data_IF_230438802718
#
_entry.id   IF_230438802718
#
_cell.length_a   1.000
_cell.length_b   1.000
_cell.length_c   1.000
_cell.angle_alpha   90.00
_cell.angle_beta   90.00
_cell.angle_gamma   90.00
#
_symmetry.space_group_name_H-M   'P 1'
#
loop_
_entity.id
_entity.type
_entity.pdbx_description
1 polymer ?
#
# COMPACT_ATOMS: atom_id res chain seq x y z
N UNK A 1 16.93 -5.24 -15.03
CA UNK A 1 15.64 -5.15 -14.34
C UNK A 1 15.68 -3.74 -13.38
N UNK A 2 14.63 -3.26 -13.59
CA UNK A 2 13.82 -2.12 -12.68
C UNK A 2 13.90 -2.87 -10.73
N UNK A 3 14.35 -2.63 -10.19
CA UNK A 3 13.60 -3.29 -8.53
C UNK A 3 12.72 -2.27 -8.82
N UNK A 4 11.68 -2.05 -7.95
CA UNK A 4 10.90 -0.98 -6.93
C UNK A 4 11.47 -0.42 -5.87
N UNK A 5 12.42 -0.83 -5.14
CA UNK A 5 13.73 0.07 -4.48
C UNK A 5 14.87 0.65 -5.24
N UNK A 6 14.97 0.46 -6.82
CA UNK A 6 16.26 0.86 -7.08
C UNK A 6 16.29 2.31 -7.56
N UNK A 7 16.98 2.73 -6.09
CA UNK A 7 18.01 4.22 -6.29
C UNK A 7 17.79 4.61 -7.93
N UNK A 8 18.06 4.20 -8.96
CA UNK A 8 18.88 4.82 -10.40
C UNK A 8 17.92 4.78 -11.28
N UNK A 9 16.47 4.38 -11.12
CA UNK A 9 15.80 4.02 -12.06
C UNK A 9 15.48 4.92 -12.91
N UNK A 10 15.41 5.14 -14.34
CA UNK A 10 15.13 6.54 -15.16
C UNK A 10 14.00 7.07 -14.33
N UNK A 11 13.70 8.85 -15.17
CA UNK A 11 12.74 9.32 -14.54
C UNK A 11 11.86 9.04 -14.24
N UNK A 12 10.69 9.12 -13.37
CA UNK A 12 9.49 8.70 -13.49
C UNK A 12 8.76 10.05 -12.39
N UNK A 13 7.42 10.06 -11.64
CA UNK A 13 7.74 11.20 -10.79
C UNK A 13 8.81 11.67 -9.92
N UNK A 14 9.26 11.16 -9.26
CA UNK A 14 10.12 10.91 -9.09
C UNK A 14 11.71 11.24 -9.52
N UNK A 15 12.59 12.33 -8.89
CA UNK A 15 13.76 11.87 -9.49
C UNK A 15 14.77 10.98 -9.04
N UNK A 16 16.03 10.86 -9.20
CA UNK A 16 17.10 9.86 -8.13
C UNK A 16 17.10 10.29 -6.91
N UNK A 17 17.32 11.46 -6.62
CA UNK A 17 17.85 12.18 -5.23
C UNK A 17 16.57 12.06 -4.45
N UNK A 18 14.70 12.46 -4.90
CA UNK A 18 13.94 12.22 -4.05
C UNK A 18 13.89 10.88 -3.91
N UNK A 19 14.08 9.76 -4.70
CA UNK A 19 13.75 8.45 -4.57
C UNK A 19 14.99 7.78 -3.35
N UNK A 20 16.09 8.42 -3.25
CA UNK A 20 17.39 8.13 -2.61
C UNK A 20 16.72 8.85 -1.11
N UNK A 21 16.00 9.87 -0.92
CA UNK A 21 15.76 10.45 0.36
C UNK A 21 14.52 9.62 0.83
N UNK A 22 13.57 9.13 0.15
CA UNK A 22 12.53 8.31 0.60
C UNK A 22 12.98 6.76 0.99
N UNK A 23 13.75 6.08 0.77
CA UNK A 23 14.55 4.51 0.98
C UNK A 23 15.85 5.20 2.11
N UNK A 24 16.26 6.34 2.15
CA UNK A 24 17.07 6.14 3.86
C UNK A 24 19.04 6.57 2.95
N UNK A 25 18.37 6.58 1.42
CA UNK A 25 20.21 6.33 1.15
C UNK A 25 20.49 8.13 0.86
N UNK A 26 20.72 8.76 1.69
CA UNK A 26 21.21 10.17 1.42
C UNK A 26 21.70 10.56 2.78
N UNK A 27 22.83 11.64 2.72
CA UNK A 27 23.11 12.74 3.78
C UNK A 27 22.29 13.81 4.67
N UNK A 28 20.72 13.74 4.04
CA UNK A 28 20.14 15.01 4.43
C UNK A 28 20.12 14.17 5.75
N UNK A 29 20.66 15.31 7.08
CA UNK A 29 20.29 15.40 7.62
C UNK A 29 18.59 15.74 8.93
N UNK A 30 18.18 15.18 9.45
CA UNK A 30 16.86 15.81 9.88
C UNK A 30 16.89 17.18 10.35
N UNK A 31 15.13 17.96 10.20
CA UNK A 31 14.69 19.16 10.61
C UNK A 31 15.49 20.30 9.56
N UNK A 32 16.72 19.92 8.82
CA UNK A 32 17.52 20.98 7.85
C UNK A 32 16.62 21.58 7.23
N UNK A 33 16.70 22.67 6.55
CA UNK A 33 16.01 23.37 5.05
C UNK A 33 15.66 22.65 3.58
N UNK A 34 17.46 21.70 4.08
CA UNK A 34 17.06 20.67 2.62
C UNK A 34 16.49 19.70 3.08
N UNK A 35 16.38 19.31 4.24
CA UNK A 35 14.92 18.44 4.25
C UNK A 35 13.85 18.85 4.20
N UNK A 36 13.06 20.07 4.82
CA UNK A 36 12.19 20.51 3.98
C UNK A 36 12.13 20.58 2.87
N UNK A 37 12.63 21.60 1.82
CA UNK A 37 12.51 21.45 0.42
C UNK A 37 12.47 20.44 -0.24
N UNK A 38 13.01 19.37 -0.13
CA UNK A 38 12.87 18.33 -0.65
C UNK A 38 11.64 17.07 -0.32
N UNK A 39 11.45 17.57 0.75
CA UNK A 39 10.16 17.23 1.21
C UNK A 39 9.04 17.49 0.01
N UNK A 40 9.02 19.10 0.29
CA UNK A 40 7.84 20.30 -0.16
C UNK A 40 7.64 20.11 -1.95
N UNK A 41 9.24 19.54 -2.41
CA UNK A 41 9.15 19.11 -3.81
C UNK A 41 8.54 17.77 -4.26
N UNK A 42 8.27 16.88 -3.45
CA UNK A 42 7.90 15.70 -3.39
C UNK A 42 6.55 15.76 -3.43
N UNK A 43 6.13 17.05 -2.36
CA UNK A 43 4.72 17.02 -2.16
C UNK A 43 4.22 17.43 -3.48
N UNK A 44 4.95 18.06 -4.02
CA UNK A 44 4.04 19.18 -5.15
C UNK A 44 4.39 18.18 -6.50
N UNK A 45 5.22 17.03 -6.71
CA UNK A 45 5.77 16.28 -7.59
C UNK A 45 4.56 15.15 -7.56
N UNK A 46 3.82 14.91 -6.57
CA UNK A 46 3.14 13.70 -5.97
C UNK A 46 1.70 15.04 -6.31
N UNK A 47 1.17 15.50 -6.36
CA UNK A 47 0.12 16.35 -6.72
C UNK A 47 -0.10 16.54 -8.16
N UNK A 48 0.82 17.10 -8.78
CA UNK A 48 0.98 17.64 -10.29
C UNK A 48 1.05 16.14 -10.96
N UNK A 49 1.40 14.69 -10.98
CA UNK A 49 1.30 13.58 -11.02
C UNK A 49 0.48 13.34 -11.00
N UNK A 50 -0.61 13.37 -9.85
CA UNK A 50 -2.36 12.95 -10.06
C UNK A 50 -3.68 13.52 -10.88
N UNK A 51 -2.79 14.50 -11.30
CA UNK A 51 -3.42 15.84 -11.89
C UNK A 51 -2.73 15.17 -13.38
N UNK A 52 -2.09 15.03 -13.63
CA UNK A 52 -1.65 13.86 -15.13
C UNK A 52 -1.97 12.76 -15.25
N UNK A 53 -2.35 11.90 -14.27
CA UNK A 53 -3.38 10.68 -14.66
C UNK A 53 -4.66 11.14 -15.14
N UNK A 54 -5.15 12.53 -14.80
CA UNK A 54 -6.65 12.52 -15.23
C UNK A 54 -6.50 12.94 -16.67
N UNK A 55 -5.53 13.69 -16.61
CA UNK A 55 -4.90 14.08 -18.45
C UNK A 55 -4.62 12.94 -19.33
N UNK A 56 -3.76 11.93 -18.76
CA UNK A 56 -3.54 10.58 -19.58
C UNK A 56 -4.82 9.56 -19.78
N UNK A 57 -5.27 9.87 -18.85
CA UNK A 57 -7.12 9.14 -18.53
C UNK A 57 -7.85 9.65 -19.51
N UNK A 58 -8.02 10.85 -19.86
CA UNK A 58 -9.20 11.34 -21.00
C UNK A 58 -8.32 11.43 -22.44
N UNK A 59 -6.89 11.12 -22.63
CA UNK A 59 -6.31 11.97 -23.97
C UNK A 59 -5.19 10.97 -23.88
N UNK A 60 -4.35 9.93 -23.56
CA UNK A 60 -3.93 8.43 -23.96
C UNK A 60 -4.59 7.53 -24.64
N UNK A 61 -4.36 7.34 -25.93
CA UNK A 61 -4.66 6.33 -26.34
C UNK A 61 -4.53 5.04 -26.02
N UNK A 62 -5.69 4.36 -26.14
CA UNK A 62 -5.52 2.90 -25.60
C UNK A 62 -4.68 2.09 -26.60
N UNK A 63 -4.20 2.14 -27.00
CA UNK A 63 -2.97 1.46 -27.70
C UNK A 63 -1.76 1.48 -26.84
N UNK A 64 -1.18 2.67 -26.56
CA UNK A 64 -0.23 2.91 -25.59
C UNK A 64 -0.33 2.88 -24.17
N UNK A 65 -1.97 2.46 -23.87
CA UNK A 65 -2.47 2.15 -22.60
C UNK A 65 -1.63 0.46 -22.32
N UNK A 66 -2.04 -0.36 -23.17
CA UNK A 66 -2.00 -1.56 -23.84
C UNK A 66 -0.24 -1.87 -23.77
N UNK A 67 0.56 -0.60 -24.39
CA UNK A 67 2.24 -1.23 -24.13
C UNK A 67 2.78 -1.13 -22.98
N UNK A 68 2.30 0.06 -22.37
CA UNK A 68 2.67 0.66 -20.77
C UNK A 68 2.20 -0.96 -19.68
N UNK A 69 0.80 -1.73 -20.07
CA UNK A 69 0.80 -2.99 -19.22
C UNK A 69 0.42 -4.08 -19.84
N UNK A 70 1.68 -4.04 -20.74
CA UNK A 70 1.86 -5.69 -21.24
C UNK A 70 2.47 -6.54 -20.65
N UNK A 71 1.36 -7.52 -20.59
CA UNK A 71 2.10 -8.62 -19.08
C UNK A 71 2.87 -9.36 -19.96
N UNK A 72 3.62 -9.70 -20.93
CA UNK A 72 5.03 -9.93 -21.12
C UNK A 72 5.97 -9.42 -20.84
N UNK A 73 5.80 -7.73 -20.82
CA UNK A 73 7.29 -6.78 -19.94
C UNK A 73 7.55 -7.59 -19.10
N UNK A 74 9.26 -7.35 -19.30
CA UNK A 74 10.27 -8.21 -18.16
C UNK A 74 9.77 -8.01 -16.91
N UNK A 75 9.16 -5.86 -16.52
CA UNK A 75 9.29 -6.00 -15.52
C UNK A 75 7.67 -5.92 -14.98
N UNK A 76 6.84 -6.61 -15.87
CA UNK A 76 4.99 -6.66 -15.46
C UNK A 76 4.53 -6.87 -14.25
N UNK A 77 5.36 -7.95 -13.67
CA UNK A 77 5.31 -8.27 -12.09
C UNK A 77 5.70 -6.99 -10.97
N UNK A 78 6.73 -6.42 -10.94
CA UNK A 78 7.24 -5.38 -10.62
C UNK A 78 6.17 -4.35 -10.28
N UNK A 79 5.55 -4.10 -12.13
CA UNK A 79 4.51 -2.90 -12.19
C UNK A 79 2.96 -3.45 -11.75
N UNK A 80 2.70 -4.83 -11.77
CA UNK A 80 1.52 -5.36 -11.09
C UNK A 80 1.74 -4.74 -9.17
N UNK A 81 2.50 -5.59 -9.01
CA UNK A 81 2.86 -4.55 -7.43
C UNK A 81 2.51 -2.81 -7.23
N UNK A 82 3.72 -2.44 -8.00
CA UNK A 82 3.34 -0.96 -8.05
C UNK A 82 2.19 -0.34 -8.58
N UNK A 83 0.83 -1.21 -8.75
CA UNK A 83 -0.36 -0.52 -9.00
C UNK A 83 -1.35 -1.13 -7.37
N UNK A 84 -0.72 -2.15 -6.84
CA UNK A 84 -1.58 -2.70 -5.78
C UNK A 84 -0.89 -1.97 -4.63
N UNK A 85 0.26 -1.53 -4.65
CA UNK A 85 0.66 -0.03 -3.35
C UNK A 85 0.41 1.06 -3.96
N UNK A 86 0.23 1.14 -4.94
CA UNK A 86 -0.79 2.67 -5.21
C UNK A 86 -1.92 3.00 -5.02
N UNK A 87 -2.99 1.68 -5.39
CA UNK A 87 -4.26 2.01 -4.66
C UNK A 87 -4.07 1.85 -3.07
N UNK A 88 -3.23 0.98 -2.44
CA UNK A 88 -3.36 1.06 -0.89
C UNK A 88 -3.08 2.10 -0.63
N UNK A 89 -1.71 3.21 -1.36
CA UNK A 89 -1.82 4.50 -0.90
C UNK A 89 -2.60 5.34 -0.94
N UNK A 90 -3.54 5.38 -1.94
CA UNK A 90 -4.40 6.10 -2.12
C UNK A 90 -5.82 6.02 -0.90
N UNK A 91 -5.97 4.55 -0.90
CA UNK A 91 -6.88 4.30 0.54
C UNK A 91 -6.38 4.72 1.85
N UNK A 92 -5.16 4.65 1.85
CA UNK A 92 -4.16 5.09 3.39
C UNK A 92 -4.32 6.72 3.66
N UNK A 93 -4.26 7.68 1.94
CA UNK A 93 -4.26 8.90 1.95
C UNK A 93 -5.80 9.85 1.80
N UNK A 94 -6.26 9.12 1.47
CA UNK A 94 -8.15 9.32 1.90
C UNK A 94 -8.91 8.79 2.54
N UNK A 95 -8.00 8.23 4.06
CA UNK A 95 -9.12 7.74 5.24
C UNK A 95 -9.30 9.12 5.61
N UNK A 96 -9.10 10.27 6.14
CA UNK A 96 -9.64 11.47 6.54
C UNK A 96 -10.11 12.17 5.04
N UNK A 97 -9.96 11.92 4.09
CA UNK A 97 -10.38 12.56 2.89
C UNK A 97 -11.87 12.58 2.88
N UNK A 98 -12.52 13.69 2.11
CA UNK A 98 -13.87 13.61 1.86
C UNK A 98 -14.05 13.79 0.87
N UNK A 99 -14.77 13.15 -0.48
CA UNK A 99 -15.00 11.88 -0.07
C UNK A 99 -13.97 10.33 0.07
N UNK A 100 -14.70 9.45 0.28
CA UNK A 100 -13.14 8.63 1.35
C UNK A 100 -12.91 7.93 -0.13
N UNK A 101 -12.03 6.79 0.04
CA UNK A 101 -11.58 5.97 -1.24
C UNK A 101 -12.74 5.41 -1.85
N UNK A 102 -13.59 4.18 -1.04
CA UNK A 102 -14.83 3.66 -1.81
C UNK A 102 -15.40 4.25 -2.40
N UNK A 103 -15.50 5.62 -2.06
CA UNK A 103 -16.49 6.55 -3.22
C UNK A 103 -15.49 7.04 -4.61
N UNK A 104 -14.37 7.56 -4.14
CA UNK A 104 -13.81 7.95 -5.13
C UNK A 104 -12.97 6.88 -6.72
N UNK A 105 -13.11 5.71 -5.74
CA UNK A 105 -12.38 4.61 -6.59
C UNK A 105 -13.94 4.31 -7.35
N UNK A 106 -14.85 3.61 -6.93
CA UNK A 106 -16.54 3.97 -7.50
C UNK A 106 -16.81 4.70 -8.72
N UNK A 107 -16.23 6.16 -8.52
CA UNK A 107 -16.53 6.89 -9.46
C UNK A 107 -15.59 7.10 -10.70
N UNK A 108 -14.38 6.89 -10.40
CA UNK A 108 -13.65 7.04 -10.78
C UNK A 108 -13.83 5.13 -12.11
N UNK A 109 -14.10 4.30 -11.36
CA UNK A 109 -14.46 2.76 -12.29
C UNK A 109 -15.83 3.11 -13.14
N UNK A 110 -16.34 4.27 -12.67
CA UNK A 110 -18.20 4.59 -13.57
C UNK A 110 -17.15 5.16 -14.51
N UNK A 111 -16.66 6.34 -14.18
CA UNK A 111 -16.26 7.19 -15.43
C UNK A 111 -14.86 6.16 -16.43
N UNK A 112 -14.47 5.30 -16.11
CA UNK A 112 -13.91 4.52 -17.08
C UNK A 112 -14.87 3.61 -17.78
N UNK A 113 -15.33 3.03 -17.27
CA UNK A 113 -16.69 2.37 -17.79
C UNK A 113 -17.61 2.98 -19.08
N UNK A 114 -18.20 4.50 -19.17
CA UNK A 114 -18.61 4.86 -19.32
C UNK A 114 -17.40 5.72 -20.52
N UNK A 115 -16.34 6.17 -20.47
CA UNK A 115 -15.51 6.86 -21.15
C UNK A 115 -14.77 5.31 -22.27
N UNK A 116 -14.66 4.18 -21.83
CA UNK A 116 -13.99 3.36 -22.64
C UNK A 116 -15.28 2.38 -23.16
N UNK A 117 -16.02 1.96 -22.71
CA UNK A 117 -17.29 0.89 -23.66
C UNK A 117 -19.00 1.69 -23.71
N UNK A 118 -18.73 3.11 -23.59
CA UNK A 118 -20.01 3.60 -23.48
C UNK A 118 -21.38 2.59 -23.06
N UNK A 119 -21.07 2.48 -21.71
CA UNK A 119 -21.88 1.70 -20.67
C UNK A 119 -21.99 2.34 -19.25
N UNK A 120 -23.18 2.09 -18.56
CA UNK A 120 -23.48 2.82 -17.51
C UNK A 120 -23.09 1.52 -16.58
N UNK A 121 -22.30 1.30 -15.80
CA UNK A 121 -22.18 0.59 -15.00
C UNK A 121 -22.42 0.80 -12.81
N UNK A 122 -23.12 0.21 -12.16
CA UNK A 122 -22.84 0.37 -10.81
C UNK A 122 -21.87 -0.46 -10.90
N UNK A 123 -20.67 0.61 -10.24
CA UNK A 123 -19.08 -0.22 -9.11
C UNK A 123 -20.01 -0.22 -7.66
N UNK A 124 -19.48 -0.80 -6.89
CA UNK A 124 -19.43 -1.18 -5.46
C UNK A 124 -18.10 -1.79 -4.76
N UNK A 125 -17.61 -0.66 -4.19
CA UNK A 125 -15.99 -0.89 -3.51
C UNK A 125 -16.61 -1.56 -2.22
N UNK A 126 -16.82 -2.79 -1.08
CA UNK A 126 -16.97 -3.00 0.17
C UNK A 126 -15.85 -3.58 0.65
N UNK A 127 -15.50 -2.63 1.78
CA UNK A 127 -13.96 -3.21 2.39
C UNK A 127 -14.22 -3.79 3.56
N UNK A 128 -13.78 -5.23 4.34
CA UNK A 128 -14.04 -5.80 5.16
C UNK A 128 -12.77 -5.97 5.81
N UNK A 129 -13.18 -5.60 7.43
CA UNK A 129 -11.82 -6.07 8.13
C UNK A 129 -12.21 -6.89 8.70
N UNK A 130 -11.47 -8.32 8.32
CA UNK A 130 -11.30 -8.88 9.10
C UNK A 130 -10.59 -9.19 10.54
N UNK A 131 -10.88 -9.34 11.53
CA UNK A 131 -10.57 -9.31 12.84
C UNK A 131 -8.79 -9.89 12.66
N UNK A 132 -7.62 -9.01 13.54
CA UNK A 132 -6.18 -9.63 13.31
C UNK A 132 -6.58 -11.47 13.91
N UNK A 133 -5.63 -11.79 12.57
CA UNK A 133 -5.30 -13.53 13.19
C UNK A 133 -4.43 -13.83 14.21
N UNK A 134 -5.20 -13.71 14.95
CA UNK A 134 -4.46 -14.21 16.17
C UNK A 134 -3.76 -15.85 16.18
N UNK A 135 -2.35 -15.81 16.11
CA UNK A 135 -1.52 -17.02 16.20
C UNK A 135 -2.00 -17.89 17.48
N UNK A 136 -2.64 -17.51 18.29
CA UNK A 136 -2.62 -18.48 19.84
C UNK A 136 -3.90 -18.78 19.90
N UNK A 137 -4.61 -18.24 19.02
CA UNK A 137 -6.28 -19.09 18.53
C UNK A 137 -5.48 -20.22 17.15
N UNK A 138 -5.20 -19.80 16.43
CA UNK A 138 -4.43 -20.34 15.44
C UNK A 138 -4.37 -21.90 15.87
N UNK A 139 -3.28 -21.65 16.76
CA UNK A 139 -2.54 -22.89 17.78
C UNK A 139 -3.26 -23.60 18.58
N UNK A 140 -3.88 -23.15 19.30
CA UNK A 140 -6.06 -23.78 20.00
C UNK A 140 -5.82 -24.32 18.97
N UNK A 141 -6.48 -23.93 17.88
CA UNK A 141 -7.32 -25.08 17.37
C UNK A 141 -6.73 -25.82 16.09
N UNK A 142 -5.64 -25.53 16.26
CA UNK A 142 -4.06 -26.92 15.39
C UNK A 142 -4.22 -27.91 16.79
N UNK A 143 -3.84 -27.52 17.58
CA UNK A 143 -3.85 -28.35 18.80
C UNK A 143 -4.54 -29.30 19.54
N UNK A 144 -5.80 -28.79 19.07
CA UNK A 144 -7.54 -29.38 19.03
C UNK A 144 -8.12 -28.97 20.82
N UNK A 145 -7.35 -27.66 21.34
CA UNK A 145 -7.64 -26.93 22.43
C UNK A 145 -8.83 -26.56 22.55
N UNK A 146 -9.62 -25.78 21.18
CA UNK A 146 -10.12 -24.99 20.50
C UNK A 146 -10.89 -26.20 19.67
N UNK A 147 -12.39 -26.43 19.74
CA UNK A 147 -13.03 -27.56 18.71
C UNK A 147 -13.83 -26.34 17.65
N UNK A 148 -12.77 -25.46 16.84
CA UNK A 148 -13.43 -24.68 16.26
C UNK A 148 -12.49 -24.73 14.82
N UNK A 149 -13.09 -25.12 13.98
CA UNK A 149 -12.14 -25.45 12.42
C UNK A 149 -11.58 -24.14 12.14
N UNK A 150 -10.36 -23.93 11.55
CA UNK A 150 -9.64 -23.04 10.68
C UNK A 150 -10.24 -22.85 9.48
N UNK A 151 -10.47 -21.10 9.74
CA UNK A 151 -11.11 -20.36 8.64
C UNK A 151 -10.21 -20.68 7.36
N UNK A 152 -10.75 -20.08 6.14
CA UNK A 152 -9.90 -19.73 5.16
C UNK A 152 -9.10 -19.21 5.05
N UNK A 153 -9.38 -18.07 5.88
CA UNK A 153 -7.96 -16.77 6.56
C UNK A 153 -7.01 -17.34 7.12
N UNK A 154 -7.28 -18.02 8.26
CA UNK A 154 -6.24 -18.37 9.11
C UNK A 154 -5.54 -19.39 8.55
N UNK A 155 -6.17 -20.34 7.46
CA UNK A 155 -5.35 -21.44 6.36
C UNK A 155 -4.36 -20.79 5.64
N UNK A 156 -4.64 -19.56 4.67
CA UNK A 156 -4.19 -18.88 3.95
C UNK A 156 -2.89 -18.31 4.56
N UNK A 157 -3.24 -17.55 5.67
CA UNK A 157 -2.07 -16.99 6.70
C UNK A 157 -0.74 -18.07 7.02
N UNK A 158 -1.27 -19.54 7.10
CA UNK A 158 -0.56 -20.55 7.94
C UNK A 158 0.43 -20.40 6.73
N UNK A 159 -0.58 -20.49 5.49
CA UNK A 159 0.00 -20.86 4.15
C UNK A 159 1.39 -20.46 3.52
N UNK A 160 0.87 -18.65 3.75
CA UNK A 160 2.31 -17.64 3.28
C UNK A 160 3.00 -17.92 4.57
N UNK A 161 2.55 -18.15 5.51
CA UNK A 161 3.62 -17.83 6.78
C UNK A 161 4.96 -19.06 6.45
N UNK A 162 4.37 -20.10 6.25
CA UNK A 162 5.25 -21.59 6.15
C UNK A 162 5.93 -21.35 4.72
N UNK A 163 5.70 -20.74 3.51
CA UNK A 163 5.79 -21.02 2.38
C UNK A 163 6.83 -19.86 2.34
N UNK A 164 6.72 -18.53 3.18
CA UNK A 164 7.96 -17.65 3.31
C UNK A 164 9.17 -17.93 4.45
N UNK A 165 9.17 -19.57 5.23
CA UNK A 165 9.82 -19.80 5.53
C UNK A 165 10.68 -21.46 5.49
N UNK A 166 11.76 -21.82 4.64
CA UNK A 166 12.30 -22.94 4.23
C UNK A 166 12.04 -24.37 5.47
N UNK A 167 11.53 -24.08 6.53
CA UNK A 167 11.23 -24.94 7.61
C UNK A 167 10.61 -24.38 9.03
N UNK A 168 9.28 -24.43 9.07
CA UNK A 168 8.88 -23.97 10.54
C UNK A 168 8.66 -24.71 11.20
N UNK A 169 8.77 -24.82 12.68
CA UNK A 169 8.18 -25.59 14.16
C UNK A 169 7.93 -24.60 14.74
N UNK A 170 6.65 -24.83 15.58
CA UNK A 170 6.43 -24.19 16.31
C UNK A 170 6.68 -22.90 17.42
N UNK A 171 7.89 -23.26 17.12
CA UNK A 171 8.58 -21.67 17.69
C UNK A 171 8.67 -20.59 17.26
N UNK A 172 8.64 -20.72 15.69
CA UNK A 172 8.33 -19.50 14.68
C UNK A 172 7.52 -18.84 14.44
N UNK A 173 6.46 -19.64 14.59
CA UNK A 173 5.11 -18.94 15.03
C UNK A 173 5.04 -18.04 16.46
N UNK A 174 5.82 -18.55 17.36
CA UNK A 174 5.74 -17.33 18.88
C UNK A 174 6.43 -16.05 18.42
N UNK A 175 7.94 -16.38 17.46
CA UNK A 175 8.52 -14.93 17.44
C UNK A 175 7.83 -14.18 16.11
N UNK A 176 6.65 -14.83 15.45
CA UNK A 176 6.12 -14.56 14.24
C UNK A 176 5.10 -13.18 15.47
N UNK A 177 4.38 -13.96 15.97
CA UNK A 177 3.49 -13.53 17.31
C UNK A 177 4.07 -12.03 18.20
N UNK A 178 5.30 -12.28 18.32
CA UNK A 178 5.58 -10.97 19.28
C UNK A 178 6.34 -9.71 18.22
N UNK A 179 7.04 -10.22 17.05
CA UNK A 179 7.24 -9.31 16.01
C UNK A 179 5.41 -8.40 15.39
N UNK A 180 4.22 -9.31 15.83
CA UNK A 180 3.34 -8.69 15.37
C UNK A 180 2.97 -7.84 16.38
N UNK A 181 2.71 -7.69 17.58
CA UNK A 181 2.36 -7.50 18.88
C UNK A 181 3.48 -6.03 19.02
N UNK A 182 4.63 -5.69 18.66
CA UNK A 182 5.62 -4.98 18.51
C UNK A 182 5.46 -4.21 17.98
N UNK A 183 4.70 -4.19 16.34
CA UNK A 183 4.26 -3.33 15.08
C UNK A 183 3.03 -2.76 15.62
N UNK A 184 1.88 -3.65 16.79
CA UNK A 184 1.09 -3.04 16.90
C UNK A 184 1.03 -2.26 18.33
N UNK A 185 2.09 -1.95 18.97
CA UNK A 185 2.31 -1.36 20.39
C UNK A 185 3.40 -0.36 19.83
N UNK A 186 3.80 -0.05 18.32
CA UNK A 186 4.77 1.26 17.75
C UNK A 186 3.38 1.86 16.91
N UNK A 187 2.46 1.23 16.64
CA UNK A 187 1.31 2.22 15.97
C UNK A 187 0.46 2.86 17.17
N UNK A 188 0.38 2.46 18.31
CA UNK A 188 -0.56 2.86 19.70
C UNK A 188 0.43 4.44 19.93
N UNK A 189 1.65 4.13 20.09
CA UNK A 189 2.11 5.27 21.16
C UNK A 189 2.20 6.71 20.24
N UNK A 190 1.56 6.50 18.49
CA UNK A 190 1.43 7.67 18.14
C UNK A 190 0.44 8.62 18.05
N UNK A 191 -0.90 8.26 19.14
CA UNK A 191 -2.13 8.40 18.96
C UNK A 191 -1.75 9.13 20.23
N UNK A 192 -1.13 10.32 21.16
CA UNK A 192 -1.34 11.09 22.38
C UNK A 192 -0.48 11.68 21.94
N UNK A 193 -1.05 12.67 20.78
CA UNK A 193 -1.23 14.49 20.95
C UNK A 193 -2.35 14.92 21.70
N UNK A 194 -1.90 16.05 22.74
CA UNK A 194 -3.32 16.05 23.34
C UNK A 194 -2.73 17.80 23.15
N UNK A 195 -3.82 18.69 22.38
CA UNK A 195 -3.37 19.86 21.86
C UNK A 195 -3.65 20.84 23.31
N UNK A 196 -4.23 20.54 24.16
CA UNK A 196 -4.40 21.70 25.39
C UNK A 196 -3.32 22.25 26.25
N UNK A 197 -2.21 21.68 26.16
CA UNK A 197 -1.24 21.82 27.11
C UNK A 197 -0.40 22.69 26.59
N UNK A 198 -0.79 24.05 26.11
CA UNK A 198 -0.05 25.15 26.07
C UNK A 198 -1.27 26.72 26.54
N UNK A 199 -1.55 27.14 27.11
CA UNK A 199 -1.90 28.26 27.73
C UNK A 199 -1.62 28.12 29.79
N UNK A 200 -0.51 28.35 29.68
CA UNK A 200 -0.58 29.16 31.24
C UNK A 200 0.74 29.84 31.01
#
# INVERSE_FOLDING_TARGET
MASLTDSARPRGILNERERQYLLGDTDIEPRTQTERDIRATIRERLRHAIFDYALLFDQLENRDIEQVFDSRADDAAELRTAIEDTLGFFYRATINFHPPFQHLATEGIQRAEQAHFDRYVKATIDIEATAPIDPDVIKAKMTGEQDDRLTPEEASWIAETVLASDAVSFSDLDEAHDRLRHRQAGLHQEKTYDPTADND
#
